data_IF_596318315574
#
_entry.id   IF_596318315574
#
_cell.length_a   1.000
_cell.length_b   1.000
_cell.length_c   1.000
_cell.angle_alpha   90.00
_cell.angle_beta   90.00
_cell.angle_gamma   90.00
#
_symmetry.space_group_name_H-M   'P 1'
#
loop_
_entity.id
_entity.type
_entity.pdbx_description
1 polymer ?
#
# COMPACT_ATOMS: atom_id res chain seq x y z
N UNK A 1 26.01 18.49 -49.32
CA UNK A 1 24.86 18.72 -49.84
C UNK A 1 24.26 19.59 -48.45
N UNK A 2 23.10 20.48 -48.57
CA UNK A 2 22.25 20.90 -47.52
C UNK A 2 21.00 20.49 -47.45
N UNK A 3 20.98 19.56 -45.89
CA UNK A 3 19.59 19.00 -45.20
C UNK A 3 18.61 19.95 -44.58
N UNK A 4 17.35 20.03 -44.61
CA UNK A 4 16.46 20.83 -43.88
C UNK A 4 15.86 19.81 -43.01
N UNK A 5 15.52 19.90 -41.69
CA UNK A 5 14.83 18.96 -40.99
C UNK A 5 14.03 19.91 -39.71
N UNK A 6 12.75 19.44 -39.90
CA UNK A 6 11.65 19.68 -39.16
C UNK A 6 11.24 18.60 -37.92
N UNK A 7 10.53 19.26 -36.77
CA UNK A 7 10.18 18.29 -35.11
C UNK A 7 8.86 18.51 -35.21
N UNK A 8 7.91 17.65 -35.39
CA UNK A 8 6.72 17.69 -34.82
C UNK A 8 6.80 16.83 -33.50
N UNK A 9 6.31 17.93 -32.47
CA UNK A 9 5.93 17.07 -31.16
C UNK A 9 4.80 16.73 -30.38
N UNK A 10 4.29 16.10 -29.59
CA UNK A 10 3.09 15.87 -28.92
C UNK A 10 3.43 15.34 -27.84
N UNK A 11 2.76 15.74 -26.47
CA UNK A 11 3.13 14.85 -25.24
C UNK A 11 1.70 14.63 -24.37
N UNK A 12 1.64 13.34 -23.75
CA UNK A 12 0.73 13.17 -22.91
C UNK A 12 1.36 13.15 -21.36
N UNK A 13 0.54 13.72 -20.65
CA UNK A 13 1.51 13.61 -19.20
C UNK A 13 0.63 12.37 -18.59
N UNK A 14 1.63 11.80 -17.62
CA UNK A 14 1.49 10.62 -17.03
C UNK A 14 0.48 10.68 -15.80
N UNK A 15 -0.60 9.59 -15.70
CA UNK A 15 -1.81 9.65 -14.37
C UNK A 15 -1.58 8.26 -14.43
N UNK A 16 -2.33 7.78 -12.75
CA UNK A 16 -2.06 6.53 -12.32
C UNK A 16 -3.58 6.81 -11.34
N UNK A 17 -4.32 5.43 -10.96
CA UNK A 17 -5.28 5.26 -9.93
C UNK A 17 -5.12 4.55 -8.88
N UNK A 18 -4.42 4.56 -7.58
CA UNK A 18 -4.34 3.86 -6.74
C UNK A 18 -5.39 3.64 -6.07
N UNK A 19 -5.32 2.27 -6.14
CA UNK A 19 -6.87 1.48 -5.48
C UNK A 19 -6.29 0.67 -4.11
N UNK A 20 -7.07 1.24 -2.91
CA UNK A 20 -6.72 0.08 -1.92
C UNK A 20 -8.04 0.06 -1.10
N UNK A 21 -8.33 -1.06 -0.48
CA UNK A 21 -9.69 -1.63 0.23
C UNK A 21 -9.80 -0.48 1.44
N UNK A 22 -10.80 0.18 1.55
CA UNK A 22 -11.66 0.91 2.69
C UNK A 22 -11.50 0.14 3.87
N UNK A 23 -11.82 -1.10 3.90
CA UNK A 23 -11.97 -1.84 5.06
C UNK A 23 -11.58 -3.64 4.94
N UNK A 24 -10.79 -3.80 5.65
CA UNK A 24 -10.61 -5.06 6.22
C UNK A 24 -11.20 -5.56 7.34
N UNK A 25 -11.84 -6.59 7.26
CA UNK A 25 -12.26 -7.37 8.64
C UNK A 25 -11.40 -9.08 9.17
N UNK A 26 -10.18 -8.39 9.98
CA UNK A 26 -9.81 -9.55 10.61
C UNK A 26 -10.19 -10.41 11.01
N UNK A 27 -9.52 -11.89 10.38
CA UNK A 27 -10.18 -13.38 11.20
C UNK A 27 -9.14 -13.48 12.49
N UNK A 28 -9.80 -14.14 13.36
CA UNK A 28 -9.24 -14.82 14.94
C UNK A 28 -8.48 -15.40 14.57
N UNK A 29 -8.58 -16.32 13.89
CA UNK A 29 -7.75 -17.78 13.75
C UNK A 29 -6.94 -17.48 12.88
N UNK A 30 -6.98 -16.83 10.90
CA UNK A 30 -6.29 -17.45 9.76
C UNK A 30 -5.68 -15.73 10.11
N UNK A 31 -4.43 -15.69 9.28
CA UNK A 31 -3.78 -14.19 8.31
C UNK A 31 -4.97 -13.88 7.35
N UNK A 32 -4.96 -12.99 7.50
CA UNK A 32 -6.09 -11.91 6.09
C UNK A 32 -5.37 -11.53 5.58
N UNK A 33 -5.87 -11.75 4.21
CA UNK A 33 -5.03 -11.13 2.90
C UNK A 33 -5.97 -10.10 2.62
N UNK A 34 -5.26 -8.98 2.00
CA UNK A 34 -5.81 -7.78 0.69
C UNK A 34 -4.81 -7.74 -0.24
N UNK A 35 -5.42 -6.71 -0.90
CA UNK A 35 -4.26 -6.32 -2.40
C UNK A 35 -4.32 -4.88 -2.37
N UNK A 36 -3.10 -3.86 -2.72
CA UNK A 36 -3.32 -2.68 -2.73
C UNK A 36 -3.07 -2.92 -4.64
N UNK A 37 -3.95 -1.59 -5.35
CA UNK A 37 -3.67 -2.18 -6.85
C UNK A 37 -3.18 -1.17 -7.38
N UNK A 38 -3.30 -0.53 -9.05
CA UNK A 38 -3.59 0.51 -9.59
C UNK A 38 -3.96 0.34 -11.05
N UNK A 39 -4.98 0.92 -11.45
CA UNK A 39 -5.65 1.11 -12.71
C UNK A 39 -5.45 2.31 -13.40
N UNK A 40 -5.60 2.23 -14.61
CA UNK A 40 -5.65 3.27 -15.24
C UNK A 40 -4.10 4.14 -15.61
N UNK A 41 -3.37 3.36 -15.36
CA UNK A 41 -1.49 3.25 -15.27
C UNK A 41 -1.14 4.04 -16.39
N UNK A 42 -0.80 5.11 -17.12
CA UNK A 42 -0.06 5.86 -18.07
C UNK A 42 1.17 6.60 -17.83
N UNK A 43 2.24 6.18 -17.38
CA UNK A 43 3.43 6.02 -16.88
C UNK A 43 4.57 6.53 -17.53
N UNK A 44 5.50 7.76 -18.27
CA UNK A 44 6.41 7.51 -19.09
C UNK A 44 7.30 6.55 -18.99
N UNK A 45 8.26 6.63 -19.97
CA UNK A 45 9.46 5.35 -19.62
C UNK A 45 10.39 5.96 -19.01
N UNK A 46 11.20 5.19 -18.28
CA UNK A 46 11.80 5.22 -17.06
C UNK A 46 11.48 5.74 -15.67
N UNK A 47 9.93 6.26 -15.79
CA UNK A 47 9.21 6.54 -14.62
C UNK A 47 8.70 5.59 -13.49
N UNK A 48 9.02 5.41 -12.27
CA UNK A 48 8.95 4.81 -11.46
C UNK A 48 8.04 5.24 -10.08
N UNK A 49 6.97 4.53 -9.56
CA UNK A 49 5.95 5.16 -8.38
C UNK A 49 6.39 4.23 -7.60
N UNK A 50 6.67 4.33 -6.84
CA UNK A 50 6.68 3.78 -5.00
C UNK A 50 5.40 4.03 -4.39
N UNK A 51 4.79 2.90 -3.78
CA UNK A 51 4.13 2.81 -2.84
C UNK A 51 4.33 2.96 -1.23
N UNK A 52 4.14 3.39 -0.22
CA UNK A 52 4.98 2.62 0.80
C UNK A 52 3.59 3.53 2.36
N UNK A 53 3.83 2.94 2.81
CA UNK A 53 3.13 2.68 4.27
C UNK A 53 3.46 3.86 5.36
N UNK A 54 2.97 5.27 4.81
CA UNK A 54 3.14 6.22 5.65
C UNK A 54 2.76 6.68 7.41
N UNK A 55 1.60 5.75 7.87
CA UNK A 55 0.91 5.32 9.24
C UNK A 55 0.33 4.24 9.21
N UNK A 56 0.42 3.41 10.95
CA UNK A 56 -0.61 2.95 11.26
C UNK A 56 0.25 1.36 11.70
N UNK A 57 1.80 1.53 11.30
CA UNK A 57 2.34 0.19 12.27
C UNK A 57 2.70 1.25 13.41
N UNK A 58 3.35 0.50 14.42
CA UNK A 58 4.10 0.58 15.42
C UNK A 58 5.63 0.60 14.66
N UNK A 59 6.68 0.84 15.73
CA UNK A 59 8.15 1.31 15.50
C UNK A 59 8.50 -0.47 14.94
N UNK A 60 7.84 -1.04 15.83
CA UNK A 60 8.45 -2.65 15.15
C UNK A 60 7.84 -3.24 13.64
N UNK A 61 6.91 -2.46 12.85
CA UNK A 61 6.24 -3.08 12.00
C UNK A 61 5.34 -3.65 12.29
N UNK A 62 4.26 -3.73 13.89
CA UNK A 62 3.35 -4.32 13.28
C UNK A 62 2.06 -3.57 13.48
N UNK A 63 1.03 -3.95 13.49
CA UNK A 63 -0.44 -3.07 13.07
C UNK A 63 -0.87 -3.13 14.90
N UNK A 64 -0.91 -1.79 15.32
CA UNK A 64 -1.73 -1.76 16.67
C UNK A 64 -3.25 -1.30 16.57
N UNK A 65 -4.25 -2.34 17.00
CA UNK A 65 -5.41 -2.25 16.87
C UNK A 65 -6.23 -1.43 18.05
N UNK A 66 -6.43 -0.28 18.37
CA UNK A 66 -7.53 0.23 19.32
C UNK A 66 -8.48 -0.41 19.58
N UNK A 67 -9.24 -1.21 21.03
CA UNK A 67 -10.66 -1.17 21.57
C UNK A 67 -11.15 0.04 21.36
N UNK A 68 -11.79 0.12 20.25
CA UNK A 68 -13.16 1.57 20.75
C UNK A 68 -13.79 1.52 21.79
N UNK A 69 -13.47 3.11 22.25
CA UNK A 69 -14.04 3.67 23.37
C UNK A 69 -13.10 3.26 24.84
N UNK A 70 -11.84 2.68 24.63
CA UNK A 70 -10.87 2.37 25.72
C UNK A 70 -9.86 2.94 25.67
N UNK A 71 -9.13 3.35 26.28
CA UNK A 71 -7.62 4.18 26.57
C UNK A 71 -6.44 3.36 26.51
N UNK A 72 -6.38 2.00 26.78
CA UNK A 72 -5.34 1.34 26.82
C UNK A 72 -5.63 -0.18 26.19
N UNK A 73 -6.54 -0.85 25.78
CA UNK A 73 -6.67 -1.89 25.76
C UNK A 73 -6.12 -1.59 23.98
N UNK A 74 -4.87 -2.59 23.91
CA UNK A 74 -4.73 -2.47 22.70
C UNK A 74 -4.30 -4.31 22.30
N UNK A 75 -4.39 -4.39 21.01
CA UNK A 75 -4.19 -5.84 20.37
C UNK A 75 -3.25 -5.46 19.50
N UNK A 76 -2.36 -6.07 19.30
CA UNK A 76 -1.07 -6.31 18.01
C UNK A 76 -1.36 -7.24 16.63
N UNK A 77 -1.40 -7.05 15.64
CA UNK A 77 -1.38 -8.39 14.64
C UNK A 77 0.02 -7.69 13.39
N UNK A 78 0.37 -8.95 13.05
CA UNK A 78 1.78 -9.00 11.75
C UNK A 78 1.50 -7.99 10.81
N UNK A 79 2.11 -7.43 10.18
CA UNK A 79 2.09 -6.90 8.76
C UNK A 79 3.22 -7.42 7.78
N UNK A 80 2.36 -7.79 6.32
CA UNK A 80 3.84 -8.15 5.72
C UNK A 80 2.83 -7.67 4.18
N UNK A 81 4.29 -7.27 3.38
CA UNK A 81 4.21 -7.07 2.10
C UNK A 81 4.72 -7.91 1.02
N UNK A 82 4.32 -8.59 0.10
CA UNK A 82 4.78 -9.56 -0.72
C UNK A 82 5.67 -10.74 0.09
N UNK A 83 4.79 -11.26 1.18
CA UNK A 83 5.66 -12.50 2.22
C UNK A 83 6.66 -11.96 2.64
N UNK A 84 6.77 -10.52 2.90
CA UNK A 84 8.51 -9.88 3.83
C UNK A 84 7.72 -8.86 4.70
N UNK A 85 8.40 -8.75 5.56
CA UNK A 85 7.95 -7.91 7.19
C UNK A 85 8.32 -6.24 6.13
N UNK A 86 7.25 -5.43 6.46
CA UNK A 86 8.05 -4.01 6.25
C UNK A 86 8.06 -3.25 7.66
N UNK A 87 9.24 -2.66 7.79
CA UNK A 87 9.70 -2.26 8.82
C UNK A 87 9.32 -0.47 8.95
N UNK A 88 9.11 -0.30 10.02
CA UNK A 88 9.05 1.31 9.82
C UNK A 88 10.40 2.47 9.15
N UNK A 89 11.01 1.97 8.82
CA UNK A 89 12.62 2.06 8.82
C UNK A 89 12.40 2.36 6.96
N UNK A 90 11.87 1.38 6.56
CA UNK A 90 11.67 1.59 5.14
C UNK A 90 10.29 0.98 4.73
N UNK A 91 9.29 1.81 4.94
CA UNK A 91 7.61 1.57 4.12
C UNK A 91 7.42 1.24 3.44
N UNK A 92 8.59 0.89 2.39
CA UNK A 92 8.22 0.30 0.73
C UNK A 92 7.46 -0.51 0.88
N UNK A 93 6.44 -1.00 0.07
CA UNK A 93 4.99 -1.81 -0.01
C UNK A 93 5.46 -2.53 -1.24
N UNK A 94 5.45 -1.64 -2.16
CA UNK A 94 6.09 -1.92 -3.46
C UNK A 94 5.89 -0.81 -4.25
N UNK A 95 6.00 -1.28 -5.93
CA UNK A 95 6.36 -0.20 -6.56
C UNK A 95 5.96 -1.09 -7.86
N UNK A 96 5.53 0.48 -9.11
CA UNK A 96 4.88 -0.18 -10.17
C UNK A 96 5.43 1.15 -11.51
N UNK A 97 5.41 0.74 -12.71
CA UNK A 97 5.92 1.16 -13.98
C UNK A 97 5.05 1.33 -14.87
N UNK A 98 5.44 1.90 -16.34
CA UNK A 98 5.19 1.96 -17.71
C UNK A 98 3.49 1.72 -17.86
N UNK A 99 2.64 0.94 -18.61
CA UNK A 99 1.37 1.44 -19.05
C UNK A 99 0.64 0.44 -18.57
N UNK A 100 -0.61 0.35 -18.01
CA UNK A 100 -1.40 -0.65 -17.72
C UNK A 100 -2.93 -0.23 -17.46
N UNK A 101 -3.71 -0.28 -18.59
CA UNK A 101 -5.18 0.15 -18.40
C UNK A 101 -6.34 -0.62 -17.25
N UNK A 102 -5.57 -2.10 -17.32
CA UNK A 102 -6.24 -2.94 -16.06
C UNK A 102 -6.03 -3.09 -15.07
N UNK A 103 -6.45 -3.67 -13.69
CA UNK A 103 -6.35 -3.47 -12.84
C UNK A 103 -5.22 -4.18 -12.58
N UNK A 104 -4.27 -3.70 -11.96
CA UNK A 104 -2.61 -4.39 -11.67
C UNK A 104 -2.23 -4.58 -10.42
N UNK A 105 -2.26 -5.64 -9.80
CA UNK A 105 -1.61 -5.92 -7.93
C UNK A 105 0.18 -4.96 -7.79
N UNK A 106 -0.03 -4.00 -7.39
CA UNK A 106 1.71 -3.78 -6.82
C UNK A 106 1.84 -4.44 -5.43
N UNK A 107 1.07 -4.70 -4.89
CA UNK A 107 1.57 -5.89 -3.48
C UNK A 107 0.33 -6.55 -3.16
N UNK A 108 0.49 -7.61 -2.68
CA UNK A 108 0.14 -8.61 -1.66
C UNK A 108 0.48 -8.52 -0.21
N UNK A 109 -0.61 -8.11 0.54
CA UNK A 109 -0.42 -7.27 1.92
C UNK A 109 -0.92 -9.11 2.50
N UNK A 110 -0.47 -9.22 3.73
CA UNK A 110 -0.82 -10.60 4.81
C UNK A 110 -0.91 -9.66 6.20
N UNK A 111 -1.66 -9.48 7.08
CA UNK A 111 -2.14 -9.64 7.97
C UNK A 111 -2.50 -10.47 8.81
N UNK A 112 -1.79 -10.86 9.79
CA UNK A 112 -1.81 -11.75 10.94
C UNK A 112 -3.30 -11.94 11.73
N UNK A 113 -3.24 -12.87 12.59
CA UNK A 113 -4.84 -13.11 13.14
C UNK A 113 -3.67 -11.89 14.85
N UNK A 114 -4.88 -11.01 15.10
CA UNK A 114 -4.58 -10.51 16.13
C UNK A 114 -4.28 -11.52 17.37
N UNK A 115 -3.20 -10.51 18.12
CA UNK A 115 -2.61 -11.11 19.45
C UNK A 115 -2.52 -10.23 20.95
N UNK A 116 -2.56 -11.18 21.84
CA UNK A 116 -2.92 -10.07 22.98
C UNK A 116 -4.55 -10.65 23.80
N UNK A 117 -4.81 -9.59 24.90
CA UNK A 117 -5.86 -10.16 25.46
C UNK A 117 -6.84 -9.26 24.99
N UNK A 118 -7.78 -10.25 24.23
CA UNK A 118 -9.17 -10.06 23.58
C UNK A 118 -10.42 -9.75 24.01
N UNK A 119 -10.39 -8.57 24.79
CA UNK A 119 -11.36 -8.27 25.23
C UNK A 119 -12.49 -7.58 24.49
N UNK A 120 -14.01 -8.01 24.57
CA UNK A 120 -15.20 -8.09 24.13
C UNK A 120 -15.47 -6.39 23.54
N UNK A 121 -15.39 -6.26 22.52
CA UNK A 121 -15.68 -4.95 21.75
C UNK A 121 -15.01 -4.78 20.31
N UNK A 122 -15.13 -3.84 19.63
CA UNK A 122 -14.61 -3.49 18.09
C UNK A 122 -13.41 -2.94 18.77
N UNK A 123 -12.50 -3.33 17.79
CA UNK A 123 -10.64 -2.91 17.73
C UNK A 123 -10.59 -2.39 16.21
N UNK A 124 -10.24 -1.33 16.17
CA UNK A 124 -9.80 -0.75 14.52
C UNK A 124 -8.78 0.37 14.79
N UNK A 125 -8.02 0.38 13.65
CA UNK A 125 -6.66 1.80 13.32
C UNK A 125 -6.43 1.60 11.66
N UNK A 126 -6.01 2.60 11.22
CA UNK A 126 -5.94 3.16 10.50
C UNK A 126 -4.51 3.16 9.36
N UNK A 127 -4.61 2.30 8.42
CA UNK A 127 -3.30 2.53 7.76
C UNK A 127 -3.38 3.35 6.60
N UNK A 128 -2.58 4.06 6.61
CA UNK A 128 -2.45 5.27 5.21
C UNK A 128 -1.72 4.53 3.93
N UNK A 129 -1.67 4.70 3.28
CA UNK A 129 -1.00 4.73 1.60
C UNK A 129 -0.46 5.50 1.10
N UNK A 130 0.44 5.90 0.88
CA UNK A 130 1.19 7.18 -0.23
C UNK A 130 1.60 6.46 -1.23
N UNK A 131 1.39 7.10 -2.58
CA UNK A 131 2.56 7.19 -3.35
C UNK A 131 3.01 8.02 -3.93
N UNK A 132 4.28 7.90 -4.66
CA UNK A 132 4.98 8.76 -4.68
C UNK A 132 6.21 8.67 -5.87
N UNK A 133 6.34 9.97 -6.55
CA UNK A 133 7.62 9.03 -7.92
C UNK A 133 8.75 9.23 -7.27
N UNK A 134 9.79 7.58 -7.34
CA UNK A 134 11.15 7.55 -6.79
C UNK A 134 12.38 9.12 -7.28
#
# INVERSE_FOLDING_TARGET
DKEGNTVVEYSVEGDYTLVVPEKVNLSNDNATEMSVKTINRNLEPGKEVEVTLSSGLSADGEIELQRVGATSDVITSSFKSNNSVVPMANPIIGSFSGYAMEETEVSKIQIGNPQGDKKAGAYQTTLTFTAAFK
#
